data_IF_575400908170
#
_entry.id   IF_575400908170
#
_cell.length_a   1.000
_cell.length_b   1.000
_cell.length_c   1.000
_cell.angle_alpha   90.00
_cell.angle_beta   90.00
_cell.angle_gamma   90.00
#
_symmetry.space_group_name_H-M   'P 1'
#
loop_
_entity.id
_entity.type
_entity.pdbx_description
1 polymer ?
#
# COMPACT_ATOMS: atom_id res chain seq x y z
N UNK A 1 -13.19 3.38 2.32
CA UNK A 1 -14.58 4.04 2.91
C UNK A 1 -15.10 3.26 4.07
N UNK A 2 -14.84 1.24 3.53
CA UNK A 2 -15.83 0.67 4.78
C UNK A 2 -14.43 0.01 5.79
N UNK A 3 -13.76 0.86 5.73
CA UNK A 3 -12.35 0.31 6.19
C UNK A 3 -11.26 1.68 6.93
N UNK A 4 -12.39 2.67 6.61
CA UNK A 4 -11.77 3.83 7.32
C UNK A 4 -11.34 4.31 8.75
N UNK A 5 -12.13 3.69 9.62
CA UNK A 5 -11.82 3.61 11.30
C UNK A 5 -10.02 3.12 11.07
N UNK A 6 -9.70 1.91 10.96
CA UNK A 6 -8.42 1.24 11.14
C UNK A 6 -7.45 1.91 10.29
N UNK A 7 -7.70 2.78 8.83
CA UNK A 7 -6.89 3.07 7.99
C UNK A 7 -6.57 4.55 8.69
N UNK A 8 -7.78 5.27 9.39
CA UNK A 8 -7.52 6.01 10.53
C UNK A 8 -6.54 6.31 11.57
N UNK A 9 -6.50 5.36 12.20
CA UNK A 9 -5.48 5.01 13.35
C UNK A 9 -4.38 4.80 13.22
N UNK A 10 -3.92 3.86 12.02
CA UNK A 10 -2.92 3.69 11.07
C UNK A 10 -2.39 4.99 11.06
N UNK A 11 -2.76 6.00 10.05
CA UNK A 11 -2.33 7.44 9.89
C UNK A 11 -2.13 8.59 11.22
N UNK A 12 -2.81 8.45 12.02
CA UNK A 12 -3.25 9.26 13.53
C UNK A 12 -1.93 8.41 14.18
N UNK A 13 -1.49 7.22 14.22
CA UNK A 13 -0.80 6.82 15.40
C UNK A 13 0.65 6.90 14.93
N UNK A 14 1.24 6.78 13.43
CA UNK A 14 2.31 6.54 12.33
C UNK A 14 2.61 7.66 12.30
N UNK A 15 1.78 8.54 11.41
CA UNK A 15 1.94 10.34 11.01
C UNK A 15 1.59 11.32 11.41
N UNK A 16 2.61 11.42 12.47
CA UNK A 16 2.84 12.39 13.48
C UNK A 16 3.76 13.50 12.83
N UNK A 17 4.58 13.51 11.97
CA UNK A 17 5.30 14.26 11.83
C UNK A 17 5.70 14.02 9.97
N UNK A 18 6.97 14.50 9.35
CA UNK A 18 6.96 14.66 8.08
C UNK A 18 8.04 13.34 8.31
N UNK A 19 7.75 12.25 7.03
CA UNK A 19 8.52 11.52 6.99
C UNK A 19 9.91 11.04 6.21
N UNK A 20 10.71 11.19 6.30
CA UNK A 20 11.78 11.16 5.37
C UNK A 20 12.36 10.25 4.67
N UNK A 21 11.60 9.09 4.53
CA UNK A 21 11.41 8.02 3.41
C UNK A 21 10.04 7.61 3.38
N UNK A 22 9.65 7.69 2.03
CA UNK A 22 7.88 7.44 1.86
C UNK A 22 8.62 5.83 0.79
N UNK A 23 7.71 4.57 1.51
CA UNK A 23 7.69 3.44 0.35
C UNK A 23 6.01 3.61 0.13
N UNK A 24 6.19 3.26 -1.62
CA UNK A 24 4.96 3.45 -1.78
C UNK A 24 4.64 2.28 -2.73
N UNK A 25 3.36 1.13 -2.57
CA UNK A 25 2.79 -0.05 -3.04
C UNK A 25 2.27 0.98 -4.26
N UNK A 26 1.33 -0.60 -4.88
CA UNK A 26 0.38 -0.34 -5.90
C UNK A 26 -1.25 -0.30 -5.43
N UNK A 27 -1.46 -0.83 -5.47
CA UNK A 27 -3.16 -1.01 -4.78
C UNK A 27 -3.19 -2.07 -3.71
N UNK A 28 -4.41 -1.98 -2.69
CA UNK A 28 -4.67 -3.01 -2.37
C UNK A 28 -5.06 -4.70 -2.39
N UNK A 29 -4.29 -5.42 -1.89
CA UNK A 29 -4.06 -6.89 -1.87
C UNK A 29 -5.45 -7.49 -1.18
N UNK A 30 -6.31 -8.25 -2.02
CA UNK A 30 -7.32 -8.96 -1.28
C UNK A 30 -7.82 -9.33 0.40
N UNK A 31 -6.71 -9.90 0.49
CA UNK A 31 -6.27 -10.40 2.45
C UNK A 31 -5.37 -9.45 2.75
N UNK A 32 -4.96 -8.26 2.31
CA UNK A 32 -4.28 -7.18 3.63
C UNK A 32 -4.91 -6.34 3.14
N UNK A 33 -4.48 -5.05 2.46
CA UNK A 33 -5.37 -3.83 2.90
C UNK A 33 -6.81 -3.62 2.79
N UNK A 34 -7.30 -4.85 1.86
CA UNK A 34 -8.89 -5.14 1.97
C UNK A 34 -9.41 -5.41 3.26
N UNK A 35 -8.72 -5.94 3.58
CA UNK A 35 -8.91 -6.30 5.42
C UNK A 35 -8.85 -5.19 6.33
N UNK A 36 -7.87 -4.57 5.88
CA UNK A 36 -7.66 -3.46 7.30
C UNK A 36 -7.15 -2.19 6.85
N UNK A 37 -7.74 -1.67 5.69
CA UNK A 37 -7.12 -0.52 5.54
C UNK A 37 -5.53 -0.03 5.81
N UNK A 38 -4.72 -0.81 5.79
CA UNK A 38 -3.32 -0.38 6.33
C UNK A 38 -2.82 -1.13 4.57
N UNK A 39 -1.73 -0.60 3.99
CA UNK A 39 -1.15 -0.23 3.17
C UNK A 39 0.09 -2.27 3.63
N UNK A 40 0.06 -2.76 2.71
CA UNK A 40 0.28 -4.05 2.51
C UNK A 40 0.17 -4.53 3.96
N UNK A 41 -1.29 -4.93 4.20
CA UNK A 41 -1.77 -5.01 5.80
C UNK A 41 -2.30 -6.39 6.15
N UNK A 42 -0.61 -7.16 6.39
CA UNK A 42 -0.77 -8.35 7.02
C UNK A 42 -1.45 -8.48 8.41
N UNK A 43 -1.86 -8.96 8.38
CA UNK A 43 -3.15 -8.85 9.63
C UNK A 43 -2.55 -9.19 11.35
N UNK A 44 -1.18 -9.89 11.18
CA UNK A 44 -0.59 -9.62 12.70
C UNK A 44 0.12 -8.66 13.28
N UNK A 45 1.17 -8.32 11.67
CA UNK A 45 1.45 -7.35 11.72
C UNK A 45 0.73 -6.10 11.95
N UNK A 46 -0.57 -6.16 11.61
CA UNK A 46 -1.54 -4.72 11.69
C UNK A 46 -1.93 -4.94 13.51
N UNK A 47 -2.24 -6.10 13.62
CA UNK A 47 -2.74 -6.17 15.10
C UNK A 47 -1.75 -6.62 16.11
N UNK A 48 -0.67 -7.09 16.25
CA UNK A 48 -0.01 -7.47 17.05
C UNK A 48 1.31 -6.94 16.99
N UNK A 49 1.80 -6.61 16.01
CA UNK A 49 3.06 -5.79 16.13
C UNK A 49 2.96 -4.32 16.27
N UNK A 50 2.03 -3.77 15.46
CA UNK A 50 1.76 -2.27 15.22
C UNK A 50 0.66 -2.02 16.09
N UNK A 51 -0.06 -2.82 16.79
CA UNK A 51 -1.18 -2.74 17.86
C UNK A 51 -2.13 -1.74 17.36
N UNK A 52 -2.77 -1.69 16.27
CA UNK A 52 -3.89 -0.99 15.83
C UNK A 52 -5.29 -1.81 15.92
N UNK A 53 -6.17 -0.98 16.30
CA UNK A 53 -7.67 -1.61 16.44
C UNK A 53 -8.42 -0.59 15.67
N UNK A 54 -9.53 -1.32 14.96
CA UNK A 54 -11.05 -0.48 14.75
C UNK A 54 -12.11 -1.60 13.68
N UNK A 55 -13.16 -0.73 13.71
CA UNK A 55 -14.08 -1.65 13.12
C UNK A 55 -13.55 -1.51 11.54
N UNK A 56 -14.40 -2.37 10.92
CA UNK A 56 -14.28 -2.94 9.65
C UNK A 56 -15.34 -3.17 8.97
N UNK A 57 -15.99 -2.26 8.29
CA UNK A 57 -17.50 -2.48 7.28
C UNK A 57 -17.19 -3.54 6.57
N UNK A 58 -18.43 -3.29 6.07
CA UNK A 58 -18.41 -4.45 4.36
C UNK A 58 -18.81 -3.37 3.53
N UNK A 59 -17.65 -3.38 2.06
CA UNK A 59 -17.93 -2.84 0.74
C UNK A 59 -19.05 -3.10 0.38
N UNK A 60 -20.03 -1.95 -0.25
CA UNK A 60 -21.07 -2.14 -1.30
C UNK A 60 -20.38 -3.16 -1.97
N UNK A 61 -21.46 -4.13 -2.63
CA UNK A 61 -20.95 -4.90 -3.57
C UNK A 61 -19.80 -5.95 -3.21
N UNK A 62 -19.49 -6.50 -1.87
CA UNK A 62 -19.14 -7.45 -1.77
C UNK A 62 -19.24 -8.66 -2.60
N UNK A 63 -18.38 -9.46 -2.63
CA UNK A 63 -18.29 -10.81 -3.54
C UNK A 63 -17.96 -11.98 -2.46
N UNK A 64 -19.01 -12.77 -2.33
CA UNK A 64 -18.76 -13.93 -1.53
C UNK A 64 -17.51 -14.55 -1.34
N UNK A 65 -17.20 -14.62 -2.27
CA UNK A 65 -15.59 -15.19 -2.64
C UNK A 65 -14.77 -14.30 -2.58
N UNK A 66 -14.58 -13.23 -2.09
CA UNK A 66 -13.56 -12.05 -1.30
C UNK A 66 -14.14 -11.39 -0.05
N UNK A 67 -14.70 -12.02 1.32
CA UNK A 67 -15.38 -11.95 2.17
C UNK A 67 -14.40 -10.72 2.55
N UNK A 68 -14.75 -9.42 2.88
CA UNK A 68 -13.80 -8.41 4.24
C UNK A 68 -14.30 -8.85 5.36
N UNK A 69 -13.23 -9.58 6.31
CA UNK A 69 -13.83 -10.08 7.29
C UNK A 69 -12.71 -8.82 8.38
N UNK A 70 -11.85 -8.26 8.19
CA UNK A 70 -11.49 -7.41 9.35
C UNK A 70 -10.22 -7.80 9.70
N UNK A 71 -9.53 -7.81 10.82
CA UNK A 71 -8.91 -8.43 11.79
C UNK A 71 -9.23 -9.81 11.95
N UNK A 72 -10.77 -10.12 11.62
CA UNK A 72 -10.85 -11.96 11.78
C UNK A 72 -10.45 -12.26 10.92
N UNK A 73 -9.88 -11.93 9.58
CA UNK A 73 -9.68 -12.73 8.43
C UNK A 73 -8.54 -13.70 8.55
N UNK A 74 -8.60 -14.67 8.30
CA UNK A 74 -7.55 -16.31 8.56
C UNK A 74 -7.06 -15.93 6.87
N UNK A 75 -7.46 -15.62 6.24
CA UNK A 75 -6.14 -15.79 5.08
C UNK A 75 -5.25 -15.12 5.26
N UNK A 76 -4.13 -15.37 4.44
CA UNK A 76 -2.16 -15.50 4.18
C UNK A 76 -2.80 -14.51 3.23
N UNK A 77 -1.96 -13.24 3.67
CA UNK A 77 -1.24 -12.23 2.50
C UNK A 77 0.17 -11.99 2.84
N UNK A 78 0.65 -12.66 1.98
CA UNK A 78 2.45 -13.43 1.69
C UNK A 78 3.04 -12.32 1.51
N UNK A 79 2.81 -11.03 0.75
CA UNK A 79 3.43 -9.55 0.16
C UNK A 79 3.66 -9.18 1.16
N UNK A 80 2.46 -8.80 2.28
CA UNK A 80 2.59 -7.95 3.71
C UNK A 80 3.20 -8.62 4.37
N UNK A 81 3.15 -9.97 4.75
CA UNK A 81 4.03 -10.72 5.78
C UNK A 81 5.65 -10.98 5.41
N UNK A 82 6.04 -10.85 3.98
CA UNK A 82 7.65 -10.43 3.89
C UNK A 82 7.60 -9.04 4.09
N UNK A 83 7.02 -8.16 3.49
CA UNK A 83 7.13 -6.60 3.69
C UNK A 83 7.03 -6.43 5.29
N UNK A 84 6.40 -6.38 6.39
CA UNK A 84 6.01 -5.97 7.15
C UNK A 84 7.21 -6.88 8.32
N UNK A 85 7.19 -8.17 7.93
CA UNK A 85 7.98 -8.86 9.20
C UNK A 85 9.81 -8.75 8.62
N UNK A 86 9.90 -8.28 7.62
CA UNK A 86 11.25 -7.60 6.97
C UNK A 86 11.54 -6.63 8.07
N UNK A 87 10.38 -5.46 7.98
CA UNK A 87 10.82 -4.46 9.29
C UNK A 87 10.56 -4.44 10.49
N UNK A 88 9.49 -5.97 10.53
CA UNK A 88 9.76 -6.04 11.98
C UNK A 88 11.11 -6.65 12.57
N UNK A 89 11.65 -7.72 12.24
CA UNK A 89 12.84 -8.48 12.34
C UNK A 89 14.07 -6.93 11.98
N UNK A 90 13.88 -6.21 11.14
CA UNK A 90 15.05 -5.03 11.39
C UNK A 90 14.75 -3.56 12.16
N UNK A 91 13.79 -3.70 12.88
CA UNK A 91 13.52 -2.54 13.34
C UNK A 91 12.97 -2.85 14.82
N UNK A 92 12.11 -4.27 14.97
CA UNK A 92 11.84 -4.54 16.30
C UNK A 92 10.63 -4.00 16.59
N UNK A 93 10.52 -2.55 16.97
CA UNK A 93 9.49 -2.12 17.49
C UNK A 93 8.78 -1.34 16.21
N UNK A 94 7.11 -1.00 15.98
CA UNK A 94 6.83 -0.07 14.52
C UNK A 94 7.48 0.90 14.44
N UNK A 95 7.98 1.57 16.12
CA UNK A 95 7.72 3.19 16.16
C UNK A 95 9.30 3.04 15.71
N UNK A 96 10.35 2.28 15.96
CA UNK A 96 11.50 2.47 15.22
C UNK A 96 11.71 2.49 13.43
N UNK A 97 10.41 1.78 13.20
CA UNK A 97 10.41 1.88 11.07
C UNK A 97 9.28 3.27 11.74
N UNK A 98 8.33 3.68 11.88
CA UNK A 98 7.46 5.07 11.52
C UNK A 98 8.06 6.05 12.07
N UNK A 99 9.37 6.27 12.70
CA UNK A 99 10.21 7.54 13.13
C UNK A 99 10.54 8.28 11.53
N UNK A 100 11.04 7.49 10.66
CA UNK A 100 11.75 7.88 9.81
C UNK A 100 11.27 7.98 8.25
N UNK A 101 9.68 6.79 8.35
CA UNK A 101 9.15 5.73 6.85
C UNK A 101 8.02 6.03 6.91
N UNK A 102 7.42 6.00 6.08
CA UNK A 102 5.94 5.29 6.11
C UNK A 102 5.76 4.65 5.06
N UNK A 103 4.49 4.29 4.48
CA UNK A 103 3.94 3.37 3.45
C UNK A 103 2.79 3.86 3.34
N UNK A 104 2.44 3.88 1.77
CA UNK A 104 1.05 4.35 1.04
C UNK A 104 0.58 3.49 -0.01
N UNK A 105 -0.11 3.87 -0.56
CA UNK A 105 -0.55 2.67 -1.96
C UNK A 105 -0.78 4.42 -2.79
N UNK A 106 -0.31 3.72 -4.07
CA UNK A 106 -0.60 4.66 -5.47
C UNK A 106 -2.47 4.75 -5.34
N UNK A 107 -2.71 3.57 -5.59
CA UNK A 107 -4.08 3.57 -5.88
C UNK A 107 -4.98 3.01 -4.31
N UNK A 108 -6.03 3.46 -3.83
CA UNK A 108 -6.69 2.75 -2.86
C UNK A 108 -7.84 1.62 -3.35
N UNK A 109 -7.84 1.63 -4.45
CA UNK A 109 -8.84 0.79 -4.96
C UNK A 109 -8.27 -0.81 -5.61
N UNK A 110 -9.10 -1.82 -4.64
CA UNK A 110 -8.79 -2.93 -5.52
C UNK A 110 -10.17 -3.25 -6.24
N UNK A 111 -9.82 -3.79 -7.68
CA UNK A 111 -10.67 -4.46 -8.55
C UNK A 111 -10.43 -6.39 -8.79
N UNK A 112 -11.50 -6.53 -8.47
CA UNK A 112 -12.06 -8.25 -8.97
C UNK A 112 -13.13 -8.47 -10.17
N UNK A 113 -12.55 -9.23 -10.45
CA UNK A 113 -13.96 -10.31 -12.01
C UNK A 113 -14.70 -10.92 -10.79
N UNK A 114 -16.27 -10.80 -11.46
CA UNK A 114 -16.99 -12.02 -10.48
C UNK A 114 -16.83 -12.97 -10.29
N UNK A 115 -15.99 -13.69 -10.88
CA UNK A 115 -14.96 -15.03 -10.06
C UNK A 115 -14.71 -14.53 -8.65
N UNK A 116 -13.63 -13.48 -8.76
CA UNK A 116 -12.82 -12.96 -7.44
C UNK A 116 -11.60 -12.99 -7.91
N UNK A 117 -11.17 -13.52 -9.03
CA UNK A 117 -9.67 -12.75 -9.66
C UNK A 117 -9.67 -11.70 -9.60
N UNK A 118 -8.46 -11.18 -8.75
CA UNK A 118 -7.67 -9.84 -8.78
C UNK A 118 -7.74 -9.17 -10.35
N UNK A 119 -7.77 -7.43 -10.28
CA UNK A 119 -7.27 -7.07 -11.54
C UNK A 119 -6.45 -6.28 -10.68
N UNK A 120 -5.28 -6.08 -11.40
CA UNK A 120 -4.30 -4.74 -10.86
C UNK A 120 -4.49 -3.62 -11.77
N UNK A 121 -4.02 -2.09 -11.47
CA UNK A 121 -4.16 -1.05 -12.44
C UNK A 121 -3.41 -1.05 -13.66
N UNK A 122 -2.45 -2.00 -13.37
CA UNK A 122 -1.60 -2.25 -14.88
C UNK A 122 -2.40 -3.42 -15.57
N UNK A 123 -3.63 -4.03 -15.35
CA UNK A 123 -4.41 -4.73 -16.03
C UNK A 123 -5.56 -4.42 -16.93
N UNK A 124 -5.96 -2.80 -16.19
CA UNK A 124 -6.76 -2.39 -17.00
C UNK A 124 -6.36 -1.61 -18.10
N UNK A 125 -7.69 -1.52 -18.87
CA UNK A 125 -7.62 -1.52 -20.53
C UNK A 125 -8.38 0.02 -20.62
N UNK A 126 -8.18 0.74 -21.68
CA UNK A 126 -9.18 1.89 -22.33
C UNK A 126 -9.30 3.07 -21.60
N UNK A 127 -10.11 3.82 -21.57
CA UNK A 127 -10.25 5.25 -20.97
C UNK A 127 -10.23 4.78 -19.44
N UNK A 128 -10.78 3.82 -18.98
CA UNK A 128 -10.73 3.47 -17.33
C UNK A 128 -9.53 3.90 -16.98
N UNK A 129 -8.67 2.59 -17.58
CA UNK A 129 -7.36 3.04 -17.09
C UNK A 129 -6.39 4.60 -17.17
N UNK A 130 -6.89 5.01 -17.96
CA UNK A 130 -6.27 6.53 -18.17
C UNK A 130 -6.77 7.29 -16.49
N UNK A 131 -8.16 7.26 -16.47
CA UNK A 131 -8.71 8.30 -15.90
C UNK A 131 -8.09 7.87 -14.57
N UNK A 132 -7.82 6.39 -14.35
CA UNK A 132 -7.50 6.12 -12.85
C UNK A 132 -6.51 6.39 -12.36
N UNK A 133 -5.69 6.46 -13.80
CA UNK A 133 -4.31 6.34 -13.46
C UNK A 133 -4.25 7.93 -13.27
N UNK A 134 -4.86 8.68 -14.10
CA UNK A 134 -4.82 10.42 -13.91
C UNK A 134 -5.59 10.68 -12.65
N UNK A 135 -6.23 10.11 -12.05
CA UNK A 135 -6.52 10.69 -10.29
C UNK A 135 -5.78 9.94 -9.24
N UNK A 136 -5.34 9.27 -9.52
CA UNK A 136 -3.98 8.28 -8.24
C UNK A 136 -3.22 9.22 -8.65
N UNK A 137 -2.35 9.35 -9.19
CA UNK A 137 -1.10 10.35 -10.25
C UNK A 137 -1.44 11.14 -9.14
N UNK A 138 -2.62 12.30 -9.43
CA UNK A 138 -2.89 13.43 -9.00
C UNK A 138 -2.73 13.46 -7.29
N UNK A 139 -3.76 12.44 -6.75
CA UNK A 139 -3.74 12.62 -5.33
C UNK A 139 -2.21 12.18 -4.69
N UNK A 140 -1.33 10.95 -5.35
CA UNK A 140 0.01 10.40 -4.72
C UNK A 140 0.72 11.62 -4.73
N UNK A 141 0.84 12.63 -6.34
CA UNK A 141 1.21 14.01 -6.12
C UNK A 141 0.91 14.76 -5.06
N UNK A 142 0.00 14.89 -4.51
CA UNK A 142 -0.45 15.77 -3.51
C UNK A 142 -0.21 15.19 -1.79
N UNK A 143 -0.18 14.38 -1.69
CA UNK A 143 0.70 13.85 -1.03
C UNK A 143 1.98 13.69 -0.36
N UNK A 144 3.18 13.56 -1.76
CA UNK A 144 4.20 13.70 -1.86
C UNK A 144 4.37 15.02 -1.28
N UNK A 145 3.94 15.55 -1.89
CA UNK A 145 3.88 17.67 -1.77
C UNK A 145 3.54 17.79 -0.42
N UNK A 146 2.35 16.82 0.45
CA UNK A 146 2.20 17.26 1.73
C UNK A 146 2.97 17.12 2.84
N UNK A 147 3.94 15.50 2.29
CA UNK A 147 4.72 14.83 3.08
C UNK A 147 5.99 14.95 3.56
N UNK A 148 6.62 15.91 2.16
CA UNK A 148 8.09 15.93 1.78
C UNK A 148 8.94 15.46 1.91
N UNK A 149 9.01 13.92 1.15
CA UNK A 149 10.03 13.38 2.05
C UNK A 149 11.30 13.79 1.09
N UNK A 150 12.40 12.97 1.83
CA UNK A 150 14.01 13.11 1.49
C UNK A 150 13.90 11.97 -0.20
N UNK A 151 13.13 10.68 0.46
CA UNK A 151 13.64 9.45 -0.30
C UNK A 151 12.16 8.66 -0.67
N UNK A 152 11.80 8.52 -1.74
CA UNK A 152 10.48 7.54 -2.40
C UNK A 152 11.14 6.37 -2.67
N UNK A 153 10.84 5.59 -2.17
CA UNK A 153 10.53 3.77 -2.54
C UNK A 153 9.83 3.26 -2.80
N UNK A 154 9.61 3.19 -4.44
CA UNK A 154 8.72 2.18 -5.74
C UNK A 154 8.83 1.07 -4.88
N UNK A 155 7.70 0.08 -4.68
CA UNK A 155 7.86 -1.17 -4.69
C UNK A 155 6.84 -2.03 -5.75
N UNK A 156 8.03 -2.49 -6.92
CA UNK A 156 7.45 -2.70 -7.75
C UNK A 156 7.98 -2.21 -9.12
N UNK A 157 7.78 -2.32 -10.19
CA UNK A 157 7.97 -1.44 -11.98
C UNK A 157 6.88 -0.89 -12.06
N UNK A 158 5.73 -1.32 -11.75
CA UNK A 158 4.58 -0.54 -11.75
C UNK A 158 4.46 0.82 -11.50
N UNK A 159 4.55 0.80 -9.80
CA UNK A 159 4.94 2.26 -8.87
C UNK A 159 6.20 2.75 -10.05
N UNK A 160 7.36 3.05 -9.68
CA UNK A 160 8.62 3.12 -10.17
C UNK A 160 8.16 3.80 -11.41
N UNK A 161 7.36 3.58 -12.55
CA UNK A 161 7.25 3.84 -13.59
C UNK A 161 6.18 4.92 -13.27
N UNK A 162 5.28 4.93 -12.81
CA UNK A 162 4.39 6.09 -12.25
C UNK A 162 4.53 7.35 -11.80
N UNK A 163 5.94 7.01 -10.96
CA UNK A 163 6.98 7.98 -10.11
C UNK A 163 7.77 8.93 -11.22
N UNK A 164 8.34 7.68 -12.20
CA UNK A 164 8.80 8.53 -13.05
C UNK A 164 8.22 9.38 -13.68
N UNK A 165 7.04 9.45 -13.98
CA UNK A 165 5.95 9.91 -15.07
C UNK A 165 5.45 11.52 -14.17
N UNK A 166 5.42 11.24 -12.82
CA UNK A 166 5.40 12.35 -11.65
C UNK A 166 6.27 13.33 -11.95
N UNK A 167 7.65 13.09 -12.06
CA UNK A 167 8.79 13.78 -11.83
C UNK A 167 9.27 14.51 -12.98
N UNK A 168 8.86 13.84 -14.01
CA UNK A 168 9.00 14.29 -15.78
C UNK A 168 7.90 15.19 -16.03
N UNK A 169 6.62 15.07 -15.30
CA UNK A 169 5.11 15.95 -15.53
C UNK A 169 5.96 17.29 -14.39
N UNK A 170 6.61 17.61 -13.53
CA UNK A 170 7.09 18.67 -12.43
C UNK A 170 5.76 18.66 -11.71
N UNK A 171 5.33 17.37 -11.07
CA UNK A 171 4.04 17.16 -10.02
C UNK A 171 4.82 17.00 -8.55
N UNK A 172 5.64 16.57 -8.60
CA UNK A 172 6.50 16.84 -7.31
C UNK A 172 8.20 16.62 -7.48
N UNK A 173 8.67 17.31 -6.36
CA UNK A 173 10.03 18.07 -6.53
C UNK A 173 11.38 16.93 -6.99
N UNK A 174 12.37 17.20 -7.90
CA UNK A 174 13.67 16.49 -8.31
C UNK A 174 14.39 16.70 -7.24
N UNK A 175 14.31 17.34 -5.89
CA UNK A 175 15.32 17.46 -5.28
C UNK A 175 14.75 16.07 -4.34
N UNK A 176 13.92 15.28 -4.12
CA UNK A 176 13.09 14.13 -4.07
C UNK A 176 14.21 12.84 -4.45
N UNK A 177 14.77 11.82 -3.60
CA UNK A 177 15.49 10.77 -4.19
C UNK A 177 14.85 9.82 -4.21
N UNK A 178 14.45 9.01 -5.81
CA UNK A 178 13.58 7.59 -6.12
C UNK A 178 14.30 6.71 -6.27
N UNK A 179 14.46 5.62 -5.57
CA UNK A 179 14.73 4.14 -5.37
C UNK A 179 13.17 2.98 -5.88
N UNK A 180 13.86 2.38 -6.21
CA UNK A 180 13.00 1.21 -6.76
C UNK A 180 13.07 0.00 -5.95
N UNK A 181 12.78 -1.22 -5.30
CA UNK A 181 12.68 -2.70 -4.69
C UNK A 181 12.06 -3.25 -5.22
N UNK A 182 12.17 -4.65 -5.40
CA UNK A 182 11.35 -6.15 -6.18
C UNK A 182 10.08 -5.51 -5.00
N UNK A 183 8.98 -6.30 -5.91
CA UNK A 183 7.63 -6.79 -5.13
C UNK A 183 7.50 -7.92 -4.13
N UNK A 184 7.36 -7.60 -3.18
CA UNK A 184 7.39 -8.92 -2.62
C UNK A 184 6.34 -9.78 -2.88
N UNK A 185 5.67 -9.69 -3.82
CA UNK A 185 4.48 -11.17 -4.05
C UNK A 185 5.38 -12.25 -4.95
N UNK A 186 4.74 -13.21 -4.48
CA UNK A 186 5.26 -14.61 -5.06
C UNK A 186 5.00 -15.08 -6.23
N UNK A 187 4.22 -13.88 -7.09
CA UNK A 187 3.98 -14.00 -8.06
C UNK A 187 5.04 -13.40 -9.28
N UNK A 188 6.01 -12.24 -8.23
CA UNK A 188 7.01 -11.90 -9.00
C UNK A 188 8.29 -12.89 -9.65
N UNK A 189 8.42 -12.68 -10.43
CA UNK A 189 9.82 -13.84 -11.36
C UNK A 189 10.99 -13.75 -10.21
N UNK A 190 11.72 -14.93 -9.95
CA UNK A 190 12.36 -14.88 -9.23
C UNK A 190 12.51 -14.79 -7.76
N UNK A 191 11.24 -14.30 -7.05
CA UNK A 191 11.27 -13.42 -5.84
C UNK A 191 11.28 -14.42 -4.94
N UNK A 192 12.34 -15.54 -4.58
CA UNK A 192 11.81 -16.20 -3.60
C UNK A 192 12.91 -16.14 -2.15
N UNK A 193 13.58 -15.43 -2.16
CA UNK A 193 14.85 -14.54 -1.10
C UNK A 193 14.62 -13.15 -1.14
N UNK A 194 13.42 -12.33 -0.62
CA UNK A 194 12.98 -11.00 -1.02
C UNK A 194 13.25 -10.86 0.40
N UNK A 195 13.74 -11.16 1.37
CA UNK A 195 14.00 -10.30 2.96
C UNK A 195 15.67 -10.28 2.48
#
# INVERSE_FOLDING_TARGET
EYATELHCAYMKKFLTDRKPVVFVGMNPGPWGMCQTGVPFGYIPAIRDWMKLEGEVQKPEGELSVRPVDGLNCTKKEQSGQRFWGLFESLCGSPENFFENCFVYNLCPLAFFRSSGANITPAELKGEEKKKLQEICNKNLAEAINLLEPRVIVSIGRYVEDRMKELFKQNAIDHSIGHKCIPHPSPRSVNNTNWD
#
